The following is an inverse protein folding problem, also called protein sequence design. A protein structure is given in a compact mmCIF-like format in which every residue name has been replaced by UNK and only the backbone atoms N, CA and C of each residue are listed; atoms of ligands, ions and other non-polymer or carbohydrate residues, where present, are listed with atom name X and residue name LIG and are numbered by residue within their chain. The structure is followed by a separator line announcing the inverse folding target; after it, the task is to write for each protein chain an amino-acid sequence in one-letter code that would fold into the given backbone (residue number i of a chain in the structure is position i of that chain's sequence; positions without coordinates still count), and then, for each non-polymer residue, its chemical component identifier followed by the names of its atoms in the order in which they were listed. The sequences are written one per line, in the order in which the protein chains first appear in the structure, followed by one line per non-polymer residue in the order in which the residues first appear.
data_IF_068260700879
#
_entry.id   IF_068260700879
#
_cell.length_a   1.000
_cell.length_b   1.000
_cell.length_c   1.000
_cell.angle_alpha   90.00
_cell.angle_beta   90.00
_cell.angle_gamma   90.00
#
_symmetry.space_group_name_H-M   'P 1'
#
loop_
_entity.id
_entity.type
_entity.pdbx_description
1 polymer ?
#
# COMPACT_ATOMS: atom_id res chain seq x y z
N UNK A 1 -17.38 -30.50 -1.69
CA UNK A 1 -15.97 -29.57 -1.07
C UNK A 1 -15.03 -28.63 -1.62
N UNK A 2 -14.84 -28.91 -3.04
CA UNK A 2 -14.49 -27.40 -3.65
C UNK A 2 -14.93 -26.31 -4.05
N UNK A 3 -16.63 -26.98 -3.82
CA UNK A 3 -17.05 -25.15 -4.19
C UNK A 3 -17.28 -24.12 -3.03
N UNK A 4 -17.02 -24.31 -1.87
CA UNK A 4 -16.85 -23.49 -0.80
C UNK A 4 -15.17 -22.68 -1.17
N UNK A 5 -14.21 -24.03 -1.48
CA UNK A 5 -12.82 -23.15 -1.81
C UNK A 5 -13.15 -22.12 -3.30
N UNK A 6 -13.63 -22.77 -4.44
CA UNK A 6 -13.92 -21.98 -5.13
C UNK A 6 -14.92 -20.43 -4.76
N UNK A 7 -15.61 -20.46 -3.98
CA UNK A 7 -16.26 -19.39 -3.88
C UNK A 7 -15.25 -18.18 -2.95
N UNK A 8 -14.00 -18.65 -1.87
CA UNK A 8 -13.29 -18.30 -1.34
C UNK A 8 -12.18 -17.77 -2.40
N UNK A 9 -11.71 -18.23 -3.32
CA UNK A 9 -10.88 -17.87 -4.14
C UNK A 9 -11.55 -16.83 -5.24
N UNK A 10 -12.27 -17.20 -5.79
CA UNK A 10 -13.07 -16.23 -6.42
C UNK A 10 -13.40 -14.41 -5.73
N UNK A 11 -13.57 -15.11 -4.25
CA UNK A 11 -13.74 -13.40 -3.16
C UNK A 11 -12.52 -12.73 -3.03
N UNK A 12 -11.39 -13.62 -2.64
CA UNK A 12 -10.05 -13.64 -2.97
C UNK A 12 -9.55 -12.53 -3.88
N UNK A 13 -9.71 -13.19 -5.40
CA UNK A 13 -9.64 -12.43 -6.60
C UNK A 13 -10.43 -11.14 -6.61
N UNK A 14 -11.60 -10.91 -5.92
CA UNK A 14 -12.48 -9.63 -5.86
C UNK A 14 -11.58 -8.56 -5.02
N UNK A 15 -11.45 -9.66 -3.98
CA UNK A 15 -10.48 -8.22 -2.78
C UNK A 15 -9.59 -7.84 -3.46
N UNK A 16 -8.65 -8.22 -3.91
CA UNK A 16 -7.02 -8.49 -5.01
C UNK A 16 -7.30 -7.28 -5.63
N UNK A 17 -8.73 -7.14 -6.92
CA UNK A 17 -8.83 -6.34 -7.87
C UNK A 17 -9.16 -5.27 -7.14
N UNK A 18 -9.63 -4.91 -5.87
CA UNK A 18 -10.50 -3.90 -5.13
C UNK A 18 -9.33 -3.27 -3.60
N UNK A 19 -7.95 -3.85 -4.43
CA UNK A 19 -6.22 -3.76 -3.33
C UNK A 19 -7.25 -3.51 -1.86
N UNK A 20 -8.05 -4.78 -1.58
CA UNK A 20 -8.62 -4.59 -0.16
C UNK A 20 -8.49 -5.89 0.98
N UNK A 21 -7.58 -7.00 0.43
CA UNK A 21 -6.93 -7.89 0.94
C UNK A 21 -5.58 -7.37 1.91
N UNK A 22 -5.69 -6.19 2.09
CA UNK A 22 -5.12 -5.67 3.78
C UNK A 22 -6.16 -5.54 4.91
N UNK A 23 -5.54 -5.55 6.17
CA UNK A 23 -6.65 -5.47 6.86
C UNK A 23 -6.43 -3.85 7.80
N UNK A 24 -5.94 -2.93 6.59
CA UNK A 24 -5.94 -1.72 6.73
C UNK A 24 -5.34 -1.41 5.14
N UNK A 25 -5.77 -0.53 4.41
CA UNK A 25 -4.89 -0.12 3.18
C UNK A 25 -3.87 0.65 4.01
N UNK A 26 -2.43 0.21 3.88
CA UNK A 26 -1.19 1.32 4.46
C UNK A 26 -1.71 2.63 3.09
N UNK A 27 -2.18 2.64 2.30
CA UNK A 27 -2.33 4.21 1.62
C UNK A 27 -3.30 5.13 2.25
N UNK A 28 -4.37 4.77 3.45
CA UNK A 28 -5.13 5.41 4.40
C UNK A 28 -4.19 5.60 5.16
N UNK A 29 -3.31 5.59 6.05
CA UNK A 29 -2.04 5.90 6.49
C UNK A 29 -1.48 7.22 6.24
N UNK A 30 -1.41 6.95 5.03
CA UNK A 30 -0.08 7.56 4.19
C UNK A 30 -0.90 8.95 3.89
N UNK A 31 -2.05 8.73 3.20
CA UNK A 31 -3.11 9.91 3.03
C UNK A 31 -3.31 11.05 4.18
N UNK A 32 -3.78 9.94 5.49
CA UNK A 32 -3.93 10.55 6.94
C UNK A 32 -2.88 11.17 7.31
N UNK A 33 -1.70 11.01 7.01
CA UNK A 33 -0.43 11.37 7.67
C UNK A 33 -0.12 12.30 6.99
N UNK A 34 -0.02 12.56 5.40
CA UNK A 34 0.02 13.66 4.64
C UNK A 34 -1.15 14.73 5.11
N UNK A 35 -2.28 14.58 5.55
CA UNK A 35 -3.51 15.84 5.69
C UNK A 35 -2.64 16.38 7.27
N UNK A 36 -2.41 15.18 8.11
CA UNK A 36 -1.84 15.74 9.24
C UNK A 36 -0.65 16.78 9.34
N UNK A 37 0.22 16.63 7.98
CA UNK A 37 1.77 16.93 7.93
C UNK A 37 1.13 18.41 7.60
N UNK A 38 0.61 18.36 6.35
CA UNK A 38 0.26 19.90 6.00
C UNK A 38 -0.89 20.45 6.33
N UNK A 39 -1.63 20.22 7.40
CA UNK A 39 -2.30 20.86 8.60
C UNK A 39 -1.30 21.53 9.86
N UNK A 40 -0.38 20.83 9.98
CA UNK A 40 0.41 21.25 10.66
C UNK A 40 1.47 22.22 10.55
N UNK A 41 1.99 22.47 8.95
CA UNK A 41 2.63 23.40 8.46
C UNK A 41 1.81 24.63 7.88
N UNK A 42 0.85 24.82 7.81
CA UNK A 42 -0.04 25.71 7.44
C UNK A 42 -0.39 26.66 9.33
N UNK A 43 -0.56 25.94 9.94
CA UNK A 43 -0.18 26.56 11.74
C UNK A 43 1.01 27.39 11.93
N UNK A 44 2.00 26.60 11.34
CA UNK A 44 3.42 27.33 11.57
C UNK A 44 3.95 28.49 10.58
N UNK A 45 2.95 28.04 9.31
CA UNK A 45 3.24 29.21 8.66
C UNK A 45 2.68 30.09 9.17
N UNK A 46 1.14 30.43 9.94
CA UNK A 46 0.25 31.60 10.49
C UNK A 46 0.96 31.70 12.14
N UNK A 47 1.54 30.76 12.70
CA UNK A 47 1.95 31.36 13.80
C UNK A 47 3.71 32.40 13.31
N UNK A 48 4.52 31.70 12.12
CA UNK A 48 5.00 33.01 11.62
C UNK A 48 5.05 34.32 11.32
N UNK A 49 3.90 33.95 10.38
CA UNK A 49 3.28 35.42 10.24
C UNK A 49 2.80 36.63 11.37
N UNK A 50 2.15 35.58 12.02
CA UNK A 50 1.13 36.72 13.26
C UNK A 50 2.88 36.84 14.40
N UNK A 51 3.78 36.31 14.57
CA UNK A 51 5.13 36.73 15.23
C UNK A 51 5.96 37.52 14.80
N UNK A 52 5.86 37.53 13.31
CA UNK A 52 6.61 38.20 12.48
C UNK A 52 5.82 39.95 12.42
N UNK A 53 4.42 39.30 12.51
CA UNK A 53 3.64 40.73 12.23
C UNK A 53 3.76 41.45 13.96
N UNK A 54 5.11 41.91 13.96
CA UNK A 54 4.98 42.54 15.29
C UNK A 54 4.94 44.31 15.09
N UNK A 55 3.79 45.13 16.10
CA UNK A 55 3.20 46.10 15.83
C UNK A 55 5.04 47.14 15.40
N UNK A 56 4.79 48.57 14.48
CA UNK A 56 5.98 49.14 14.19
C UNK A 56 6.96 49.76 15.32
N UNK A 57 7.94 49.27 15.43
CA UNK A 57 8.54 49.76 16.63
C UNK A 57 9.16 48.98 17.93
N UNK A 58 8.41 47.91 17.14
CA UNK A 58 9.31 46.46 18.01
C UNK A 58 9.80 45.77 17.38
N UNK A 59 11.20 45.11 18.03
CA UNK A 59 12.00 43.92 17.31
C UNK A 59 11.43 42.95 16.96
N UNK A 60 11.39 42.27 15.63
CA UNK A 60 10.84 40.68 15.32
C UNK A 60 11.40 39.63 16.35
N UNK A 61 10.24 39.08 17.28
CA UNK A 61 11.14 38.16 17.80
C UNK A 61 11.33 36.60 17.47
N UNK A 62 11.56 36.57 16.21
CA UNK A 62 12.01 35.58 15.29
C UNK A 62 12.75 36.03 13.60
N UNK A 63 13.92 35.86 13.61
CA UNK A 63 14.62 36.31 12.56
C UNK A 63 13.62 35.94 11.15
N UNK A 64 13.33 37.12 10.06
CA UNK A 64 12.56 36.82 9.18
C UNK A 64 13.24 35.81 7.98
N UNK A 65 14.69 35.59 8.02
CA UNK A 65 14.87 34.65 7.23
C UNK A 65 15.11 32.67 7.90
N UNK A 66 15.20 32.75 9.43
CA UNK A 66 14.52 31.35 9.38
C UNK A 66 13.18 31.27 9.32
N UNK A 67 12.57 32.14 9.09
CA UNK A 67 10.97 31.85 9.01
C UNK A 67 10.79 31.20 7.85
N UNK A 68 11.40 32.31 6.55
CA UNK A 68 11.21 31.53 5.04
C UNK A 68 11.71 30.24 5.05
N UNK A 69 13.09 29.76 5.61
CA UNK A 69 13.76 28.78 5.74
C UNK A 69 13.07 27.47 6.02
N UNK A 70 12.66 28.19 6.85
CA UNK A 70 11.51 26.40 7.57
C UNK A 70 10.32 26.41 6.46
N UNK A 71 9.85 27.34 6.31
CA UNK A 71 8.48 27.29 5.30
C UNK A 71 8.66 26.50 4.05
N UNK A 72 9.81 26.90 3.44
CA UNK A 72 10.76 26.05 2.64
C UNK A 72 11.19 24.69 2.69
N UNK A 73 11.60 24.40 3.77
CA UNK A 73 11.92 22.88 4.70
C UNK A 73 10.55 22.19 4.56
N UNK A 74 9.62 22.79 4.92
CA UNK A 74 8.13 22.23 5.10
C UNK A 74 7.53 21.63 3.88
N UNK A 75 7.89 22.43 3.01
CA UNK A 75 7.28 22.46 1.66
C UNK A 75 8.00 21.63 0.49
N UNK A 76 9.18 21.12 1.03
CA UNK A 76 9.99 20.02 0.35
C UNK A 76 9.75 18.62 0.93
N UNK A 77 9.80 18.78 2.66
CA UNK A 77 9.19 17.77 3.06
C UNK A 77 7.16 17.28 2.54
N UNK A 78 6.44 17.86 2.06
CA UNK A 78 5.12 17.68 1.64
C UNK A 78 5.12 16.81 0.14
N UNK A 79 6.10 17.16 -0.59
CA UNK A 79 6.57 16.76 -1.64
C UNK A 79 7.32 15.46 -1.47
N UNK A 80 8.29 15.04 -0.74
CA UNK A 80 8.56 13.69 -0.17
C UNK A 80 7.59 12.87 0.23
N UNK A 81 6.73 13.46 1.13
CA UNK A 81 5.46 12.62 1.45
C UNK A 81 4.69 12.74 0.25
N UNK A 82 4.84 12.93 -0.73
CA UNK A 82 3.96 12.96 -1.70
C UNK A 82 4.71 11.80 -2.73
N UNK A 83 5.91 11.56 -2.96
CA UNK A 83 6.69 10.46 -3.61
C UNK A 83 6.73 9.22 -3.16
N UNK A 84 6.72 8.99 -1.89
CA UNK A 84 6.43 7.89 -1.01
C UNK A 84 5.11 7.51 -0.95
N UNK A 85 4.10 8.15 -0.81
CA UNK A 85 2.73 7.50 -0.57
C UNK A 85 2.13 6.76 -1.83
N UNK A 86 2.89 6.82 -3.13
CA UNK A 86 2.63 5.83 -4.43
C UNK A 86 3.69 4.90 -4.42
N UNK A 87 3.51 3.82 -3.65
CA UNK A 87 3.88 2.14 -3.87
C UNK A 87 3.52 2.04 -5.02
N UNK A 88 4.42 2.37 -5.92
CA UNK A 88 4.49 1.89 -7.23
C UNK A 88 4.46 0.14 -7.07
N UNK A 89 3.03 -0.68 -6.75
CA UNK A 89 2.77 -2.59 -6.70
C UNK A 89 3.10 -2.70 -7.87
N UNK A 90 4.60 -2.92 -8.10
CA UNK A 90 5.01 -3.75 -9.26
C UNK A 90 4.73 -5.27 -9.17
N UNK A 91 3.23 -5.25 -9.87
CA UNK A 91 2.91 -6.45 -9.87
C UNK A 91 3.88 -7.58 -10.40
N UNK A 92 4.59 -8.09 -9.84
CA UNK A 92 5.29 -9.45 -10.43
C UNK A 92 4.45 -10.47 -11.27
N UNK A 93 3.05 -10.20 -11.44
CA UNK A 93 2.58 -11.70 -12.01
C UNK A 93 1.79 -10.81 -13.00
N UNK A 94 2.33 -10.51 -14.32
CA UNK A 94 1.94 -10.47 -15.67
C UNK A 94 2.11 -12.16 -16.44
N UNK A 95 1.42 -12.71 -17.03
CA UNK A 95 1.52 -13.79 -17.50
C UNK A 95 0.55 -15.13 -16.95
N UNK A 96 -0.53 -15.33 -17.13
CA UNK A 96 -1.23 -16.65 -16.87
C UNK A 96 -0.32 -17.95 -17.70
N UNK A 97 0.54 -18.67 -17.89
CA UNK A 97 0.85 -19.91 -18.91
C UNK A 97 -0.59 -20.32 -19.21
N UNK A 98 -0.30 -20.24 -20.67
CA UNK A 98 -1.29 -21.18 -21.69
C UNK A 98 -1.85 -21.98 -21.15
N UNK A 99 -2.66 -22.79 -21.24
CA UNK A 99 -3.90 -23.90 -21.15
C UNK A 99 -2.79 -25.03 -22.46
N UNK A 100 -2.68 -26.27 -21.50
CA UNK A 100 -2.62 -27.15 -22.97
C UNK A 100 -3.99 -28.12 -22.82
N UNK A 101 -4.12 -28.20 -24.25
CA UNK A 101 -5.83 -28.83 -24.66
C UNK A 101 -5.43 -30.79 -24.09
N UNK A 102 -6.48 -31.53 -24.01
CA UNK A 102 -6.53 -32.50 -23.93
C UNK A 102 -6.43 -33.50 -24.91
N UNK A 103 -5.78 -34.56 -24.83
CA UNK A 103 -5.73 -35.42 -25.81
C UNK A 103 -6.38 -36.75 -25.51
N UNK A 104 -7.96 -36.76 -25.84
CA UNK A 104 -8.33 -38.47 -25.61
C UNK A 104 -7.54 -39.72 -26.50
N UNK A 105 -7.37 -40.63 -25.54
CA UNK A 105 -7.45 -41.88 -26.37
C UNK A 105 -6.94 -43.00 -25.55
N UNK A 106 -8.58 -43.92 -24.51
CA UNK A 106 -7.61 -44.90 -23.64
C UNK A 106 -6.65 -46.14 -24.62
N UNK A 107 -6.63 -47.53 -24.02
CA UNK A 107 -6.61 -48.12 -23.14
C UNK A 107 -5.35 -48.98 -23.32
N UNK A 108 -4.84 -49.65 -22.46
CA UNK A 108 -4.17 -51.02 -21.57
C UNK A 108 -3.55 -51.02 -20.27
N UNK A 109 -3.91 -52.11 -19.60
CA UNK A 109 -3.89 -52.48 -17.94
C UNK A 109 -2.31 -52.89 -17.63
N UNK A 110 -1.85 -53.48 -16.48
CA UNK A 110 -1.25 -53.25 -16.05
C UNK A 110 -0.73 -53.53 -14.33
N UNK A 111 -2.12 -54.24 -13.47
CA UNK A 111 -1.24 -54.81 -12.11
C UNK A 111 0.44 -54.57 -12.00
N UNK A 112 -0.06 -53.58 -10.98
CA UNK A 112 0.81 -54.08 -9.65
C UNK A 112 0.68 -53.39 -8.67
N UNK A 113 -0.21 -54.27 -7.12
CA UNK A 113 0.03 -53.91 -6.00
C UNK A 113 0.99 -52.97 -5.13
N UNK A 114 0.95 -52.00 -4.73
CA UNK A 114 1.69 -51.56 -2.52
C UNK A 114 0.72 -50.39 -2.83
N UNK A 115 0.55 -50.77 -1.42
CA UNK A 115 -0.38 -50.46 -0.09
C UNK A 115 0.62 -48.70 0.44
N UNK A 116 -0.18 -47.65 0.50
CA UNK A 116 0.36 -46.59 0.88
C UNK A 116 -0.84 -45.30 1.51
N UNK A 117 -1.72 -45.78 2.48
CA UNK A 117 -2.14 -44.97 3.13
C UNK A 117 -2.07 -43.95 3.77
N UNK A 118 -1.54 -42.61 3.48
CA UNK A 118 -1.77 -41.64 4.46
C UNK A 118 -0.33 -41.14 3.67
N UNK A 119 -0.25 -40.10 2.83
CA UNK A 119 0.60 -39.10 2.78
C UNK A 119 -0.42 -37.80 3.26
N UNK A 120 -0.77 -38.08 4.22
CA UNK A 120 -1.54 -36.61 4.56
C UNK A 120 -0.75 -35.31 4.79
N UNK A 121 -0.82 -34.60 3.66
CA UNK A 121 -0.49 -33.21 3.93
C UNK A 121 -0.77 -32.64 5.19
N UNK A 122 0.53 -32.24 6.25
CA UNK A 122 0.44 -31.53 7.21
C UNK A 122 0.57 -30.21 7.02
N UNK A 123 0.53 -28.91 7.60
CA UNK A 123 0.92 -27.87 7.74
C UNK A 123 0.79 -27.54 8.69
N UNK A 124 1.94 -27.49 9.10
CA UNK A 124 2.51 -26.61 10.05
C UNK A 124 4.13 -25.72 9.43
#
# INVERSE_FOLDING_TARGET
KADILELTVQHLHKLRRQHALGLTPEVAYADRFRAGFTHCAAEVSQYLATTMQTAPGAEPSIDPSSGVKLLQHLSSCIRRIDDNSNPEISNPYTTPPCSPQPPTSTPTPTLLKSDDPSSVWRPW
#
